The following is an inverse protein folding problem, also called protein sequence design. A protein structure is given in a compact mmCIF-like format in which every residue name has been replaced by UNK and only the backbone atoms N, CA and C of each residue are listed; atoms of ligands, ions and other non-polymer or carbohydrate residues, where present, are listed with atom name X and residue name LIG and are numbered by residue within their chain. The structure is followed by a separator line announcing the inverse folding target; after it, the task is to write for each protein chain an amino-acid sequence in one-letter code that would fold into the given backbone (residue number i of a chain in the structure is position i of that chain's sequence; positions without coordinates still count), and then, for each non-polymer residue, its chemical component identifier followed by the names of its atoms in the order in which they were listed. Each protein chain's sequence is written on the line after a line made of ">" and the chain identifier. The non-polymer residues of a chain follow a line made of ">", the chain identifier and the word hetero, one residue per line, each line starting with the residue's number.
data_IF_153528506585
#
_entry.id   IF_153528506585
#
_cell.length_a   1.000
_cell.length_b   1.000
_cell.length_c   1.000
_cell.angle_alpha   90.00
_cell.angle_beta   90.00
_cell.angle_gamma   90.00
#
_symmetry.space_group_name_H-M   'P 1'
#
loop_
_entity.id
_entity.type
_entity.pdbx_description
1 polymer ?
#
# COMPACT_ATOMS: atom_id res chain seq x y z
N UNK A 1 6.48 10.26 59.92
CA UNK A 1 6.68 10.50 58.51
C UNK A 1 8.05 10.88 58.12
N UNK A 2 8.43 10.20 57.65
CA UNK A 2 9.58 9.61 57.06
C UNK A 2 10.58 10.39 56.12
N UNK A 3 10.98 11.52 56.29
CA UNK A 3 12.28 12.01 55.80
C UNK A 3 13.32 11.36 55.04
N UNK A 4 12.46 11.27 53.55
CA UNK A 4 13.99 10.86 52.18
C UNK A 4 15.19 11.55 52.62
N UNK A 5 15.91 10.82 52.34
CA UNK A 5 17.26 11.70 52.22
C UNK A 5 17.33 12.16 50.92
N UNK A 6 17.94 13.35 50.93
CA UNK A 6 18.08 13.83 49.50
C UNK A 6 18.81 13.34 48.45
N UNK A 7 19.37 12.34 48.35
CA UNK A 7 20.02 11.70 47.67
C UNK A 7 18.68 10.62 46.65
N UNK A 8 17.84 9.88 47.33
CA UNK A 8 16.93 9.25 46.83
C UNK A 8 15.30 10.75 46.03
N UNK A 9 15.75 11.22 46.28
CA UNK A 9 14.87 12.28 44.96
C UNK A 9 15.64 12.75 44.33
N UNK A 10 17.21 12.62 44.20
CA UNK A 10 18.15 13.17 42.57
C UNK A 10 18.18 11.52 41.83
N UNK A 11 18.08 10.33 42.63
CA UNK A 11 17.91 9.54 41.78
C UNK A 11 16.55 9.19 41.36
N UNK A 12 15.47 9.29 41.87
CA UNK A 12 14.28 9.00 40.97
C UNK A 12 14.29 10.07 39.80
N UNK A 13 14.47 11.43 40.19
CA UNK A 13 14.52 12.67 39.01
C UNK A 13 15.46 12.09 38.36
N UNK A 14 16.61 11.48 38.01
CA UNK A 14 17.73 11.31 36.93
C UNK A 14 16.88 10.15 36.27
N UNK A 15 16.33 8.67 36.50
CA UNK A 15 15.67 7.79 36.00
C UNK A 15 14.61 8.19 35.81
N UNK A 16 13.62 9.39 36.09
CA UNK A 16 12.60 9.99 35.28
C UNK A 16 12.80 10.47 34.52
N UNK A 17 13.91 11.28 34.10
CA UNK A 17 14.81 12.09 33.08
C UNK A 17 15.53 11.21 31.68
N UNK A 18 16.29 10.50 32.69
CA UNK A 18 16.28 9.48 31.28
C UNK A 18 15.56 8.39 30.18
N UNK A 19 14.60 8.46 31.07
CA UNK A 19 13.50 7.68 30.79
C UNK A 19 12.53 8.03 30.12
N UNK A 20 12.56 9.57 30.23
CA UNK A 20 12.22 10.48 29.63
C UNK A 20 12.83 10.64 28.17
N UNK A 21 14.05 10.70 28.22
CA UNK A 21 15.04 11.52 27.18
C UNK A 21 14.94 10.04 26.17
N UNK A 22 14.89 8.68 26.76
CA UNK A 22 14.55 7.25 26.47
C UNK A 22 13.65 7.40 24.86
N UNK A 23 12.89 7.63 25.73
CA UNK A 23 11.28 7.54 25.12
C UNK A 23 10.75 8.63 24.12
N UNK A 24 11.89 10.00 24.40
CA UNK A 24 11.50 10.80 23.54
C UNK A 24 12.64 10.74 22.36
N UNK A 25 13.89 10.09 22.40
CA UNK A 25 14.73 9.69 21.41
C UNK A 25 14.14 8.50 20.53
N UNK A 26 13.24 7.40 20.92
CA UNK A 26 12.89 6.22 20.82
C UNK A 26 11.28 6.85 19.90
N UNK A 27 10.74 8.07 19.92
CA UNK A 27 9.78 8.28 18.94
C UNK A 27 9.86 7.90 17.75
N UNK A 28 9.49 6.83 17.33
CA UNK A 28 9.13 6.30 16.12
C UNK A 28 8.97 6.81 15.06
N UNK A 29 9.66 6.58 13.88
CA UNK A 29 9.75 7.76 12.70
C UNK A 29 8.39 7.31 12.34
N UNK A 30 8.37 8.60 11.12
CA UNK A 30 6.54 9.03 10.73
C UNK A 30 6.79 7.70 9.60
N UNK A 31 5.13 6.92 10.07
CA UNK A 31 4.58 5.52 9.64
C UNK A 31 4.58 5.81 7.64
N UNK A 32 6.13 5.05 7.24
CA UNK A 32 5.68 5.13 5.40
C UNK A 32 4.79 3.85 4.73
N UNK A 33 4.61 3.81 3.71
CA UNK A 33 3.88 2.89 3.04
C UNK A 33 4.79 1.49 2.96
N UNK A 34 6.50 1.41 2.95
CA UNK A 34 7.50 0.74 3.54
C UNK A 34 7.14 -0.09 4.04
N UNK A 35 6.41 -0.19 5.46
CA UNK A 35 6.86 -0.10 6.61
C UNK A 35 5.35 -1.28 7.24
N UNK A 36 4.68 -1.11 6.03
CA UNK A 36 3.03 -2.08 6.16
C UNK A 36 3.17 -3.57 5.34
N UNK A 37 2.65 -4.57 5.74
CA UNK A 37 2.50 -5.68 5.28
C UNK A 37 1.85 -5.15 3.20
N UNK A 38 2.21 -5.80 2.66
CA UNK A 38 1.73 -5.52 1.24
C UNK A 38 0.25 -5.79 0.78
N UNK A 39 0.32 -7.30 1.78
CA UNK A 39 -1.63 -7.74 1.74
C UNK A 39 -2.31 -6.57 1.68
N UNK A 40 -2.17 -6.16 3.64
CA UNK A 40 -3.02 -5.59 4.03
C UNK A 40 -2.68 -4.04 3.73
N UNK A 41 -1.60 -3.20 3.17
CA UNK A 41 -1.44 -1.93 2.56
C UNK A 41 -2.41 -2.25 1.15
N UNK A 42 -2.27 -3.05 -0.27
CA UNK A 42 -3.34 -3.49 -0.99
C UNK A 42 -4.83 -3.09 -0.92
N UNK A 43 -5.16 -4.09 0.17
CA UNK A 43 -6.49 -3.68 0.37
C UNK A 43 -7.47 -2.44 1.03
N UNK A 44 -6.27 -2.04 2.26
CA UNK A 44 -6.44 -0.49 2.94
C UNK A 44 -6.67 0.32 1.77
N UNK A 45 -5.82 0.53 1.04
CA UNK A 45 -5.67 1.81 0.06
C UNK A 45 -7.29 1.24 -0.94
N UNK A 46 -7.49 -0.04 -1.77
CA UNK A 46 -8.55 -0.42 -2.34
C UNK A 46 -9.72 0.03 -1.70
N UNK A 47 -9.81 -0.21 -0.46
CA UNK A 47 -10.51 0.22 -0.02
C UNK A 47 -11.14 1.86 0.16
N UNK A 48 -10.38 2.30 0.25
CA UNK A 48 -10.24 3.93 -0.18
C UNK A 48 -10.48 4.45 -0.93
N UNK A 49 -9.85 3.52 -2.31
CA UNK A 49 -10.40 4.21 -3.75
C UNK A 49 -11.77 3.72 -3.66
N UNK A 50 -12.55 3.03 -3.26
CA UNK A 50 -13.99 2.50 -3.07
C UNK A 50 -14.84 3.47 -2.52
N UNK A 51 -13.90 3.95 -1.00
CA UNK A 51 -14.69 5.22 -0.44
C UNK A 51 -14.96 6.34 -0.92
N UNK A 52 -13.69 6.46 -1.59
CA UNK A 52 -13.56 7.88 -2.41
C UNK A 52 -14.87 7.66 -3.30
N UNK A 53 -15.39 6.73 -3.90
CA UNK A 53 -16.32 6.81 -5.44
C UNK A 53 -15.70 7.74 -6.28
N UNK A 54 -14.60 8.32 -6.20
CA UNK A 54 -14.53 9.36 -7.22
C UNK A 54 -13.25 8.51 -8.48
N UNK A 55 -12.81 7.35 -8.67
CA UNK A 55 -12.40 6.30 -8.97
C UNK A 55 -13.46 5.50 -10.06
N UNK A 56 -13.62 6.26 -11.35
CA UNK A 56 -13.66 6.05 -12.76
C UNK A 56 -13.48 4.61 -13.15
N UNK A 57 -14.18 3.28 -13.10
CA UNK A 57 -14.47 2.55 -13.23
C UNK A 57 -14.84 2.21 -14.75
N UNK A 58 -14.04 1.31 -15.71
CA UNK A 58 -14.40 1.27 -16.61
C UNK A 58 -15.86 0.37 -17.26
N UNK A 59 -16.82 0.78 -18.02
CA UNK A 59 -17.72 -0.18 -18.32
C UNK A 59 -17.38 -1.54 -18.03
N UNK A 60 -16.02 -2.13 -18.89
CA UNK A 60 -16.00 -3.57 -19.44
C UNK A 60 -15.89 -4.26 -18.55
N UNK A 61 -14.90 -3.67 -17.37
CA UNK A 61 -14.20 -4.62 -16.11
C UNK A 61 -14.77 -5.65 -15.52
N UNK A 62 -16.30 -5.76 -16.17
CA UNK A 62 -17.05 -7.27 -15.58
C UNK A 62 -17.01 -8.65 -16.54
N UNK A 63 -16.51 -7.48 -17.85
CA UNK A 63 -16.67 -8.67 -18.59
C UNK A 63 -15.32 -9.65 -19.02
N UNK A 64 -14.53 -8.29 -18.16
CA UNK A 64 -12.56 -9.02 -19.21
C UNK A 64 -12.37 -9.88 -17.94
N UNK A 65 -10.92 -10.72 -18.81
CA UNK A 65 -9.72 -11.30 -17.88
C UNK A 65 -8.62 -10.46 -17.98
N UNK A 66 -7.93 -10.59 -17.00
CA UNK A 66 -7.13 -9.40 -16.64
C UNK A 66 -5.82 -9.58 -17.37
N UNK A 67 -5.63 -10.56 -18.21
CA UNK A 67 -3.85 -10.72 -19.15
C UNK A 67 -4.35 -12.03 -19.87
N UNK A 68 -3.84 -11.81 -20.62
CA UNK A 68 -4.06 -13.15 -22.09
C UNK A 68 -3.55 -14.51 -21.88
N UNK A 69 -2.75 -14.54 -20.66
CA UNK A 69 -2.22 -15.89 -20.02
C UNK A 69 -3.86 -16.51 -18.82
N UNK A 70 -4.27 -15.63 -18.60
CA UNK A 70 -5.20 -15.99 -17.72
C UNK A 70 -6.67 -16.84 -18.56
N UNK A 71 -6.91 -18.08 -18.44
CA UNK A 71 -8.34 -18.67 -18.44
C UNK A 71 -9.76 -17.90 -18.05
N UNK A 72 -9.24 -18.01 -17.06
CA UNK A 72 -10.97 -17.10 -16.31
C UNK A 72 -10.79 -15.71 -15.64
N UNK A 73 -11.91 -15.06 -16.08
CA UNK A 73 -12.07 -13.69 -15.36
C UNK A 73 -11.96 -13.92 -13.67
N UNK A 74 -11.50 -12.60 -13.14
CA UNK A 74 -11.62 -12.35 -11.68
C UNK A 74 -12.70 -12.59 -11.02
N UNK A 75 -12.94 -13.44 -9.78
CA UNK A 75 -13.83 -13.86 -8.52
C UNK A 75 -14.44 -12.65 -8.04
N UNK A 76 -13.08 -12.02 -7.75
CA UNK A 76 -13.79 -10.60 -7.11
C UNK A 76 -14.06 -9.66 -7.74
N UNK A 77 -15.60 -9.37 -7.46
CA UNK A 77 -16.34 -7.98 -8.18
C UNK A 77 -15.54 -6.25 -8.37
N UNK A 78 -14.66 -6.50 -7.22
CA UNK A 78 -13.89 -5.21 -7.05
C UNK A 78 -12.47 -5.13 -7.14
N UNK A 79 -12.38 -6.04 -8.12
CA UNK A 79 -10.27 -6.66 -8.69
C UNK A 79 -9.87 -5.24 -9.46
N UNK A 80 -10.71 -4.37 -9.78
CA UNK A 80 -10.00 -3.44 -10.09
C UNK A 80 -9.74 -2.12 -9.29
N UNK A 81 -10.37 -2.40 -8.71
CA UNK A 81 -9.65 -1.38 -7.05
C UNK A 81 -8.46 -1.72 -6.64
N UNK A 82 -8.38 -3.26 -6.76
CA UNK A 82 -7.55 -3.75 -5.68
C UNK A 82 -6.55 -3.69 -7.07
N UNK A 83 -6.46 -3.86 -8.06
CA UNK A 83 -5.11 -3.77 -9.27
C UNK A 83 -4.86 -2.42 -9.24
N UNK A 84 -6.01 -1.60 -9.34
CA UNK A 84 -5.41 0.12 -8.85
C UNK A 84 -4.89 0.70 -7.46
N UNK A 85 -4.72 -0.18 -6.55
CA UNK A 85 -4.28 0.19 -5.73
C UNK A 85 -2.92 -0.77 -5.32
N UNK A 86 -2.39 -2.25 -5.78
CA UNK A 86 -1.21 -2.48 -6.51
C UNK A 86 -0.41 -2.03 -7.18
N UNK A 87 -0.92 -1.00 -8.42
CA UNK A 87 -0.17 -0.13 -9.06
C UNK A 87 0.34 1.02 -8.47
N UNK A 88 -0.60 1.54 -7.34
CA UNK A 88 0.06 2.95 -6.62
C UNK A 88 0.80 2.53 -5.97
N UNK A 89 1.14 1.29 -5.30
CA UNK A 89 2.07 0.99 -4.30
C UNK A 89 2.76 0.76 -5.25
N UNK A 90 3.19 -0.10 -6.45
CA UNK A 90 3.82 -0.19 -7.30
C UNK A 90 5.34 1.10 -7.66
N UNK A 91 4.36 2.04 -7.90
CA UNK A 91 4.81 3.51 -8.35
C UNK A 91 5.42 3.98 -7.24
N UNK A 92 5.24 4.04 -6.07
CA UNK A 92 5.59 4.53 -4.98
C UNK A 92 7.26 4.00 -4.44
N UNK A 93 7.37 2.62 -4.90
CA UNK A 93 8.89 1.72 -4.93
C UNK A 93 9.72 2.45 -6.34
N UNK A 94 9.18 2.04 -7.18
CA UNK A 94 10.05 2.37 -8.42
C UNK A 94 8.98 3.36 -9.14
N UNK A 95 9.47 4.54 -9.47
CA UNK A 95 9.22 5.34 -10.28
C UNK A 95 10.57 5.75 -11.42
N UNK A 96 10.45 6.17 -12.55
CA UNK A 96 8.87 6.05 -13.49
C UNK A 96 8.21 4.93 -13.70
N UNK A 97 7.45 4.86 -13.84
CA UNK A 97 6.08 3.44 -14.34
C UNK A 97 5.46 3.77 -16.02
N UNK A 98 6.05 3.46 -16.81
CA UNK A 98 5.26 2.94 -17.79
C UNK A 98 4.19 1.70 -18.06
N UNK A 99 3.59 2.03 -19.39
CA UNK A 99 2.25 0.65 -19.40
C UNK A 99 3.06 -0.84 -19.34
N UNK A 100 4.12 -0.61 -20.51
CA UNK A 100 4.61 -1.80 -20.53
C UNK A 100 5.46 -2.63 -19.63
N UNK A 101 6.02 -1.51 -18.06
CA UNK A 101 6.01 -1.73 -17.33
C UNK A 101 4.91 -2.64 -16.57
N UNK A 102 3.92 -2.14 -15.77
CA UNK A 102 2.70 -2.73 -15.60
C UNK A 102 2.37 -4.04 -16.31
N UNK A 103 2.23 -4.23 -17.67
CA UNK A 103 1.98 -5.32 -18.23
C UNK A 103 3.14 -6.51 -18.01
N UNK A 104 4.32 -6.03 -17.50
CA UNK A 104 5.26 -7.55 -17.37
C UNK A 104 5.06 -7.33 -15.80
N UNK A 105 5.21 -6.29 -15.09
CA UNK A 105 4.55 -6.76 -13.70
C UNK A 105 3.56 -7.63 -13.23
N UNK A 106 2.89 -7.35 -13.83
CA UNK A 106 1.23 -8.33 -13.84
C UNK A 106 1.63 -9.64 -15.33
N UNK A 107 2.04 -9.69 -15.53
CA UNK A 107 2.61 -10.94 -16.52
C UNK A 107 2.62 -12.31 -15.86
N UNK A 108 2.44 -13.56 -16.17
CA UNK A 108 2.79 -14.48 -16.07
C UNK A 108 2.89 -16.00 -16.85
N UNK A 109 3.13 -17.34 -15.99
CA UNK A 109 3.42 -18.35 -16.99
C UNK A 109 1.98 -18.37 -17.73
N UNK A 110 1.90 -18.55 -18.87
CA UNK A 110 1.20 -18.93 -20.08
C UNK A 110 1.08 -20.14 -20.34
N UNK A 111 0.06 -21.91 -19.88
CA UNK A 111 0.00 -22.75 -20.60
C UNK A 111 -0.36 -22.74 -22.24
N UNK A 112 -0.07 -23.38 -22.46
CA UNK A 112 -0.04 -23.96 -24.13
C UNK A 112 -0.28 -25.08 -24.46
N UNK A 113 -1.38 -25.31 -23.57
CA UNK A 113 -2.02 -27.18 -23.60
C UNK A 113 -0.66 -27.99 -23.67
N UNK A 114 -0.04 -28.44 -24.90
CA UNK A 114 0.97 -29.32 -25.02
C UNK A 114 2.67 -28.60 -24.91
N UNK A 115 1.96 -28.08 -26.06
CA UNK A 115 3.56 -26.63 -25.93
C UNK A 115 4.28 -26.32 -24.57
N UNK A 116 5.57 -26.62 -24.43
CA UNK A 116 5.91 -25.53 -23.28
C UNK A 116 5.46 -24.47 -22.94
N UNK A 117 5.15 -24.30 -21.51
CA UNK A 117 4.99 -22.81 -20.93
C UNK A 117 5.54 -21.67 -20.93
N UNK A 118 5.08 -20.65 -21.49
CA UNK A 118 6.07 -19.61 -21.96
C UNK A 118 5.75 -18.35 -20.87
N UNK A 119 6.21 -17.12 -20.70
CA UNK A 119 6.03 -15.46 -20.44
C UNK A 119 4.96 -15.30 -21.37
N UNK A 120 3.87 -14.74 -20.80
CA UNK A 120 3.14 -13.82 -21.48
C UNK A 120 2.43 -12.39 -20.55
N UNK A 121 2.85 -11.37 -21.29
CA UNK A 121 1.96 -10.11 -20.66
C UNK A 121 0.71 -10.07 -19.81
N UNK A 122 0.47 -9.22 -19.18
CA UNK A 122 -0.79 -9.03 -19.33
C UNK A 122 -1.61 -7.44 -20.15
N UNK A 123 -3.00 -7.59 -19.95
CA UNK A 123 -3.67 -6.58 -21.03
C UNK A 123 -3.48 -4.84 -20.56
N UNK A 124 -2.71 -4.84 -22.17
CA UNK A 124 -2.58 -3.46 -22.24
C UNK A 124 -3.66 -2.09 -21.76
N UNK A 125 -4.90 -2.66 -22.33
CA UNK A 125 -6.24 -2.25 -22.46
C UNK A 125 -6.45 -1.61 -20.75
N UNK A 126 -6.50 -3.04 -19.31
CA UNK A 126 -5.99 -2.45 -18.33
C UNK A 126 -5.74 -1.73 -17.06
N UNK A 127 -3.58 -1.77 -17.82
CA UNK A 127 -3.35 -1.43 -17.33
C UNK A 127 -3.02 0.54 -18.24
N UNK A 128 -2.99 0.29 -19.23
CA UNK A 128 -3.55 1.90 -19.01
C UNK A 128 -4.92 2.60 -18.52
N UNK A 129 -6.15 1.67 -18.61
CA UNK A 129 -7.37 2.67 -18.14
C UNK A 129 -7.05 3.05 -16.11
N UNK A 130 -6.56 1.98 -16.01
CA UNK A 130 -6.22 2.06 -14.66
C UNK A 130 -5.26 3.01 -14.25
N UNK A 131 -4.04 3.48 -15.04
CA UNK A 131 -3.23 4.53 -14.83
C UNK A 131 -3.58 6.30 -15.33
N UNK A 132 -4.65 6.24 -16.35
CA UNK A 132 -5.68 7.12 -16.72
C UNK A 132 -6.63 7.41 -15.39
N UNK A 133 -7.27 6.66 -15.05
CA UNK A 133 -8.10 6.65 -13.58
C UNK A 133 -7.53 7.65 -12.54
N UNK A 134 -6.45 6.84 -12.07
CA UNK A 134 -5.16 7.41 -11.29
C UNK A 134 -4.86 8.71 -11.73
N UNK A 135 -4.42 8.85 -12.77
CA UNK A 135 -4.23 10.31 -13.33
C UNK A 135 -5.50 11.65 -12.83
N UNK A 136 -6.93 11.11 -13.30
CA UNK A 136 -7.81 12.09 -13.07
C UNK A 136 -7.59 12.17 -11.62
N UNK A 137 -7.57 10.89 -10.71
CA UNK A 137 -7.86 11.22 -9.12
C UNK A 137 -6.69 12.17 -8.60
N UNK A 138 -5.73 12.65 -9.60
CA UNK A 138 -4.40 13.87 -9.25
C UNK A 138 -3.46 12.79 -8.34
N UNK A 139 -3.37 11.48 -7.83
CA UNK A 139 -2.68 10.64 -7.03
C UNK A 139 -1.09 10.64 -7.87
N UNK A 140 -1.44 10.34 -9.62
CA UNK A 140 -0.04 10.27 -10.28
C UNK A 140 -0.28 11.41 -11.02
N UNK A 141 0.71 11.78 -11.62
CA UNK A 141 1.37 12.86 -12.64
C UNK A 141 2.26 12.40 -13.69
N UNK A 142 2.44 12.70 -15.44
CA UNK A 142 3.56 12.21 -16.15
C UNK A 142 4.29 12.66 -15.79
N UNK A 143 5.67 12.86 -15.95
CA UNK A 143 6.96 13.01 -16.03
C UNK A 143 7.66 13.44 -17.41
N UNK A 144 7.99 14.54 -17.70
CA UNK A 144 8.39 14.77 -18.78
C UNK A 144 9.38 14.27 -19.58
N UNK A 145 10.08 13.62 -18.86
CA UNK A 145 11.55 12.42 -19.38
C UNK A 145 10.55 11.00 -19.65
N UNK A 146 9.24 11.00 -19.42
CA UNK A 146 8.22 10.05 -19.56
C UNK A 146 7.61 9.17 -18.53
N UNK A 147 7.29 8.27 -18.79
CA UNK A 147 6.34 7.16 -17.21
C UNK A 147 5.77 8.29 -16.92
N UNK A 148 5.35 7.37 -15.47
CA UNK A 148 4.06 8.06 -14.37
C UNK A 148 4.80 7.96 -13.21
N UNK A 149 4.60 9.16 -12.39
CA UNK A 149 5.62 9.22 -10.92
C UNK A 149 4.14 9.49 -10.11
N UNK A 150 4.46 9.22 -8.63
CA UNK A 150 3.18 9.89 -8.10
C UNK A 150 3.34 11.32 -7.33
N UNK A 151 2.20 12.21 -7.32
CA UNK A 151 2.12 13.35 -6.81
C UNK A 151 2.66 13.55 -5.42
N UNK A 152 2.91 14.80 -4.95
CA UNK A 152 3.34 14.86 -3.33
C UNK A 152 2.00 14.77 -2.32
N UNK A 153 1.23 15.07 -3.15
CA UNK A 153 -0.49 15.13 -2.61
C UNK A 153 -0.55 13.61 -2.76
N UNK A 154 -0.18 12.43 -3.73
CA UNK A 154 -0.63 11.14 -3.54
C UNK A 154 0.31 10.47 -3.07
N UNK A 155 1.60 10.88 -2.39
CA UNK A 155 2.74 10.39 -1.36
C UNK A 155 1.89 10.80 0.35
N UNK A 156 1.75 12.21 0.42
CA UNK A 156 1.24 12.08 1.59
C UNK A 156 -0.26 11.33 1.84
N UNK A 157 -0.89 10.94 1.05
CA UNK A 157 -2.26 10.22 1.21
C UNK A 157 -2.17 8.85 1.37
N UNK A 158 -1.09 8.48 0.84
CA UNK A 158 -0.54 7.24 0.93
C UNK A 158 0.22 6.54 2.42
N UNK A 159 1.08 7.87 2.89
CA UNK A 159 1.36 7.62 4.07
C UNK A 159 0.32 8.03 4.97
N UNK A 160 -0.27 8.83 5.27
CA UNK A 160 -1.83 8.91 5.93
C UNK A 160 -2.37 7.46 6.06
N UNK A 161 -2.82 6.54 4.62
CA UNK A 161 -3.31 5.48 4.69
C UNK A 161 -2.49 4.46 5.70
N UNK A 162 -1.34 4.31 5.20
CA UNK A 162 0.04 3.18 5.78
C UNK A 162 -0.50 3.62 7.69
N UNK A 163 -0.13 4.53 7.88
CA UNK A 163 -0.29 5.08 9.60
C UNK A 163 -1.88 4.41 10.23
N UNK A 164 -2.92 4.77 9.24
CA UNK A 164 -3.71 3.86 10.11
C UNK A 164 -4.44 2.28 9.61
N UNK A 165 -3.55 1.92 8.62
CA UNK A 165 -3.04 0.48 8.80
C UNK A 165 -2.47 -0.04 9.79
N UNK A 166 -1.38 0.24 10.21
CA UNK A 166 -0.41 0.48 11.22
C UNK A 166 -1.25 0.23 12.83
N UNK A 167 -2.00 1.30 12.87
CA UNK A 167 -2.64 1.03 14.12
C UNK A 167 -3.51 0.54 14.31
N UNK A 168 -4.12 0.03 13.21
CA UNK A 168 -5.41 -1.60 12.78
C UNK A 168 -4.52 -2.59 13.02
N UNK A 169 -3.59 -2.75 12.77
CA UNK A 169 -3.00 -4.06 13.35
C UNK A 169 -2.45 -4.07 14.36
N UNK A 170 -1.88 -2.44 15.01
CA UNK A 170 -1.39 -2.91 16.14
C UNK A 170 -2.86 -3.66 17.33
N UNK A 171 -3.92 -2.38 17.28
CA UNK A 171 -5.29 -3.21 17.69
C UNK A 171 -5.63 -4.35 17.74
N UNK A 172 -5.40 -4.86 16.40
CA UNK A 172 -5.75 -6.52 16.23
C UNK A 172 -4.69 -7.63 17.04
N UNK A 173 -3.42 -7.27 17.15
CA UNK A 173 -2.32 -7.85 17.89
C UNK A 173 -2.88 -8.02 19.22
N UNK A 174 -3.32 -6.80 19.84
CA UNK A 174 -3.44 -6.74 21.43
C UNK A 174 -4.74 -7.12 21.68
N UNK A 175 -5.89 -7.35 20.40
CA UNK A 175 -7.21 -8.21 20.78
C UNK A 175 -7.17 -9.38 20.84
N UNK A 176 -5.90 -9.81 20.13
CA UNK A 176 -5.28 -11.41 20.07
C UNK A 176 -4.94 -11.95 21.09
N UNK A 177 -3.98 -10.92 22.12
CA UNK A 177 -2.74 -10.86 22.90
C UNK A 177 -4.43 -11.57 24.04
N UNK A 178 -5.48 -10.56 24.04
CA UNK A 178 -6.31 -10.43 25.14
C UNK A 178 -7.60 -11.83 25.19
N UNK A 179 -6.98 -12.37 23.96
CA UNK A 179 -8.05 -13.22 23.87
C UNK A 179 -7.36 -15.01 24.08
N UNK A 180 -5.93 -15.12 24.32
CA UNK A 180 -5.03 -16.32 24.48
C UNK A 180 -5.21 -16.28 25.71
N UNK A 181 -5.36 -15.44 26.38
CA UNK A 181 -5.06 -15.20 28.27
C UNK A 181 -6.78 -15.16 28.89
#
# INVERSE_FOLDING_TARGET
>A
MATLRKEEIYITDVYFTIILLVRIAFKMPSVNLKDVPQDKAVRGIAFFLKKTGKLRVPDWVDIVKTGRHKELAPYDPDWYYTRCAALIRHIYFRSPVGVGAVRKIFGGRKRNGTHPSHFCESAGGIARKALQSLEQLKLIEKTPLGGRKLTSQGRRDLDRIAAQIKAKCKKQMKLQETLVL
#
